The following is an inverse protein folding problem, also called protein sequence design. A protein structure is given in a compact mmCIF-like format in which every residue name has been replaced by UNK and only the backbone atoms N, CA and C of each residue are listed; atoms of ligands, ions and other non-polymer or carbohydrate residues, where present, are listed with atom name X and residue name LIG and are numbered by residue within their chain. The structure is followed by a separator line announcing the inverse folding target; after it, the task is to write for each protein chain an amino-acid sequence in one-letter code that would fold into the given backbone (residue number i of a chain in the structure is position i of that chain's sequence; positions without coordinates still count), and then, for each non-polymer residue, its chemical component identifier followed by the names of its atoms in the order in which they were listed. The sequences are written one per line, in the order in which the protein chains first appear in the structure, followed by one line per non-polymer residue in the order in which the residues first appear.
data_IF_142406977102
#
_entry.id   IF_142406977102
#
_cell.length_a   1.000
_cell.length_b   1.000
_cell.length_c   1.000
_cell.angle_alpha   90.00
_cell.angle_beta   90.00
_cell.angle_gamma   90.00
#
_symmetry.space_group_name_H-M   'P 1'
#
loop_
_entity.id
_entity.type
_entity.pdbx_description
1 polymer ?
#
# COMPACT_ATOMS: atom_id res chain seq x y z
N UNK A 1 30.36 -29.18 13.99
CA UNK A 1 30.78 -28.53 12.44
C UNK A 1 30.30 -26.93 13.22
N UNK A 2 29.58 -26.71 13.93
CA UNK A 2 29.39 -25.07 14.28
C UNK A 2 30.66 -24.23 15.59
N UNK A 3 30.84 -25.40 16.45
CA UNK A 3 31.64 -24.97 17.50
C UNK A 3 33.06 -25.36 17.29
N UNK A 4 33.33 -26.12 16.05
CA UNK A 4 34.79 -25.91 14.92
C UNK A 4 35.15 -24.74 14.61
N UNK A 5 34.13 -23.87 14.05
CA UNK A 5 33.78 -22.72 13.10
C UNK A 5 34.20 -21.57 14.36
N UNK A 6 33.43 -21.68 15.42
CA UNK A 6 33.88 -21.20 16.65
C UNK A 6 35.11 -20.69 17.24
N UNK A 7 35.90 -22.06 17.53
CA UNK A 7 37.26 -22.33 17.67
C UNK A 7 37.95 -22.00 16.95
N UNK A 8 37.91 -21.78 15.80
CA UNK A 8 38.83 -21.03 14.36
C UNK A 8 38.77 -19.82 14.57
N UNK A 9 37.66 -18.73 15.52
CA UNK A 9 37.52 -17.54 15.25
C UNK A 9 38.28 -17.05 15.91
N UNK A 10 39.08 -17.42 16.76
CA UNK A 10 40.09 -16.52 17.62
C UNK A 10 39.80 -16.36 19.01
N UNK A 11 38.50 -16.18 19.42
CA UNK A 11 38.45 -15.95 21.15
C UNK A 11 38.82 -16.74 22.05
N UNK A 12 39.72 -16.28 23.04
CA UNK A 12 39.86 -16.87 24.12
C UNK A 12 39.25 -18.03 25.37
N UNK A 13 37.59 -17.31 24.76
CA UNK A 13 36.87 -17.86 25.60
C UNK A 13 35.47 -18.52 24.76
N UNK A 14 36.35 -20.11 24.64
CA UNK A 14 35.11 -21.01 23.74
C UNK A 14 33.79 -20.93 24.65
N UNK A 15 32.86 -20.00 23.98
CA UNK A 15 31.30 -21.16 24.48
C UNK A 15 30.86 -21.87 23.32
N UNK A 16 30.93 -22.74 23.79
CA UNK A 16 29.89 -23.63 23.26
C UNK A 16 28.81 -23.13 22.77
N UNK A 17 27.75 -23.73 21.54
CA UNK A 17 26.90 -22.93 20.81
C UNK A 17 25.66 -23.99 22.15
N UNK A 18 24.57 -23.49 22.06
CA UNK A 18 23.69 -23.93 23.10
C UNK A 18 23.11 -25.04 22.47
N UNK A 19 22.23 -25.80 22.87
CA UNK A 19 21.48 -26.97 22.14
C UNK A 19 20.26 -26.71 21.24
N UNK A 20 19.56 -25.35 21.43
CA UNK A 20 18.81 -24.65 20.52
C UNK A 20 19.19 -23.85 19.98
N UNK A 21 20.70 -23.64 19.34
CA UNK A 21 21.21 -22.82 18.40
C UNK A 21 20.82 -22.75 17.07
N UNK A 22 20.81 -23.78 16.34
CA UNK A 22 20.25 -24.18 14.69
C UNK A 22 19.04 -23.34 14.97
N UNK A 23 17.75 -23.89 15.45
CA UNK A 23 16.73 -23.83 15.76
C UNK A 23 16.71 -22.63 16.13
N UNK A 24 17.05 -21.76 16.89
CA UNK A 24 17.37 -20.12 17.07
C UNK A 24 17.71 -19.53 15.82
N UNK A 25 18.75 -19.81 15.18
CA UNK A 25 19.51 -19.50 14.15
C UNK A 25 18.75 -19.28 12.63
N UNK A 26 17.95 -20.55 12.29
CA UNK A 26 16.65 -20.57 11.49
C UNK A 26 15.56 -19.41 11.82
N UNK A 27 15.07 -19.63 13.19
CA UNK A 27 14.06 -18.27 13.19
C UNK A 27 14.58 -17.04 13.41
N UNK A 28 15.86 -16.81 13.24
CA UNK A 28 16.20 -15.82 13.21
C UNK A 28 16.73 -15.24 11.90
N UNK A 29 16.74 -15.85 10.77
CA UNK A 29 17.26 -15.92 9.41
C UNK A 29 15.83 -15.92 8.56
N UNK A 30 15.01 -16.67 8.83
CA UNK A 30 13.46 -17.41 8.44
C UNK A 30 12.51 -15.70 8.64
N UNK A 31 12.75 -15.09 7.78
CA UNK A 31 11.74 -13.85 7.34
C UNK A 31 10.33 -14.74 6.39
N UNK A 32 9.08 -14.18 6.87
CA UNK A 32 8.02 -15.18 5.99
C UNK A 32 8.53 -14.21 4.37
N UNK A 33 8.70 -14.33 2.99
CA UNK A 33 8.41 -13.99 1.90
C UNK A 33 7.23 -13.45 1.93
N UNK A 34 6.69 -12.10 1.02
CA UNK A 34 5.27 -12.05 0.33
C UNK A 34 5.31 -12.34 -0.58
N UNK A 35 4.60 -13.24 -1.10
CA UNK A 35 4.20 -13.35 -2.58
C UNK A 35 4.45 -11.95 -2.94
N UNK A 36 5.34 -11.62 -4.08
CA UNK A 36 5.06 -10.61 -4.92
C UNK A 36 4.82 -10.76 -6.52
N UNK A 37 3.77 -9.58 -6.83
CA UNK A 37 2.62 -9.83 -8.22
C UNK A 37 4.04 -10.13 -9.18
N UNK A 38 4.06 -11.35 -10.12
CA UNK A 38 4.72 -11.34 -11.22
C UNK A 38 4.92 -10.28 -12.45
N UNK A 39 3.41 -9.77 -12.68
CA UNK A 39 3.37 -8.89 -13.82
C UNK A 39 4.00 -7.51 -13.18
N UNK A 40 3.61 -7.47 -11.49
CA UNK A 40 4.41 -5.77 -10.73
C UNK A 40 5.98 -6.14 -10.99
N UNK A 41 6.69 -7.32 -10.81
CA UNK A 41 8.05 -7.16 -11.41
C UNK A 41 8.47 -7.19 -12.65
N UNK A 42 8.00 -7.59 -13.40
CA UNK A 42 8.45 -7.47 -15.15
C UNK A 42 8.23 -5.93 -15.23
N UNK A 43 7.29 -5.09 -14.71
CA UNK A 43 6.99 -3.77 -15.18
C UNK A 43 7.60 -2.74 -14.33
N UNK A 44 8.62 -3.07 -13.88
CA UNK A 44 9.52 -2.62 -12.36
C UNK A 44 11.07 -2.55 -13.48
N UNK A 45 10.70 -2.21 -14.72
CA UNK A 45 12.09 -2.00 -15.66
C UNK A 45 12.45 -0.47 -15.54
N UNK A 46 13.94 -0.37 -14.72
CA UNK A 46 14.43 0.89 -14.77
C UNK A 46 14.55 1.54 -16.21
N UNK A 47 14.41 1.00 -17.28
CA UNK A 47 14.01 1.96 -18.56
C UNK A 47 12.68 2.36 -18.90
N UNK A 48 11.53 1.76 -18.51
CA UNK A 48 10.48 1.69 -19.01
C UNK A 48 10.01 3.10 -17.91
N UNK A 49 10.49 2.91 -16.39
CA UNK A 49 10.26 3.81 -15.40
C UNK A 49 10.45 5.11 -16.03
N UNK A 50 12.07 5.64 -16.32
CA UNK A 50 12.80 6.40 -16.53
C UNK A 50 12.22 7.05 -17.61
N UNK A 51 11.79 6.39 -19.10
CA UNK A 51 10.56 7.10 -20.01
C UNK A 51 9.72 7.47 -19.82
N UNK A 52 8.47 6.46 -18.70
CA UNK A 52 7.78 7.38 -17.60
C UNK A 52 7.68 8.89 -17.49
N UNK A 53 8.79 8.63 -16.23
CA UNK A 53 9.28 10.28 -15.62
C UNK A 53 9.55 11.67 -16.22
N UNK A 54 10.45 10.87 -17.79
CA UNK A 54 10.85 11.63 -18.25
C UNK A 54 9.74 12.28 -18.97
N UNK A 55 9.00 11.88 -19.63
CA UNK A 55 7.58 12.02 -20.59
C UNK A 55 6.79 12.91 -19.59
N UNK A 56 6.52 12.75 -18.27
CA UNK A 56 5.96 13.46 -17.21
C UNK A 56 6.32 14.85 -16.90
N UNK A 57 7.86 14.80 -16.73
CA UNK A 57 8.46 16.32 -16.59
C UNK A 57 8.58 16.87 -18.23
N UNK A 58 8.17 16.56 -19.34
CA UNK A 58 8.23 17.42 -20.62
C UNK A 58 7.03 17.54 -20.49
N UNK A 59 5.86 17.10 -20.17
CA UNK A 59 4.35 17.08 -19.95
C UNK A 59 4.19 18.55 -19.11
N UNK A 60 4.41 18.71 -17.74
CA UNK A 60 4.87 19.78 -17.01
C UNK A 60 5.14 20.65 -17.35
N UNK A 61 6.51 20.84 -18.08
CA UNK A 61 7.16 21.80 -18.41
C UNK A 61 6.63 22.56 -19.97
N UNK A 62 5.70 21.50 -20.81
CA UNK A 62 4.88 22.24 -21.83
C UNK A 62 3.68 22.93 -21.21
N UNK A 63 2.79 22.66 -20.19
CA UNK A 63 1.84 23.04 -19.79
C UNK A 63 2.09 23.74 -18.64
N UNK A 64 2.86 24.55 -18.05
CA UNK A 64 3.87 25.04 -17.04
C UNK A 64 3.13 24.57 -15.62
N UNK A 65 2.80 23.81 -15.41
CA UNK A 65 2.24 22.82 -14.45
C UNK A 65 2.51 23.25 -13.21
N UNK A 66 2.12 23.99 -12.27
CA UNK A 66 2.68 24.56 -11.33
C UNK A 66 2.76 23.48 -9.81
N UNK A 67 3.83 23.70 -9.34
CA UNK A 67 4.09 22.05 -8.32
C UNK A 67 2.70 22.21 -7.64
N UNK A 68 2.41 23.22 -7.23
CA UNK A 68 1.36 23.32 -6.38
C UNK A 68 -0.19 22.26 -6.84
N UNK A 69 0.21 22.13 -7.57
CA UNK A 69 -0.99 21.81 -8.89
C UNK A 69 -0.96 20.08 -9.56
N UNK A 70 0.27 19.13 -8.80
CA UNK A 70 0.80 18.17 -9.12
C UNK A 70 0.08 17.56 -7.70
N UNK A 71 -0.89 16.41 -8.30
CA UNK A 71 -1.29 16.37 -7.43
C UNK A 71 -0.95 14.21 -7.67
N UNK A 72 -0.96 13.63 -6.44
CA UNK A 72 -0.68 11.85 -6.22
C UNK A 72 -1.68 11.66 -7.61
N UNK A 73 -1.47 10.60 -8.15
CA UNK A 73 -2.57 9.85 -8.99
C UNK A 73 -3.67 9.41 -7.70
N UNK A 74 -4.78 9.35 -8.03
CA UNK A 74 -6.10 9.23 -7.19
C UNK A 74 -5.94 7.57 -6.48
N UNK A 75 -5.20 7.62 -5.31
CA UNK A 75 -5.71 6.57 -4.73
C UNK A 75 -7.04 6.32 -4.28
N UNK A 76 -7.49 5.07 -4.90
CA UNK A 76 -8.83 4.40 -4.64
C UNK A 76 -8.66 3.41 -4.19
N UNK A 77 -9.02 3.66 -2.59
CA UNK A 77 -9.24 2.43 -1.52
C UNK A 77 -11.04 2.23 -1.65
N UNK A 78 -11.16 0.86 -1.85
CA UNK A 78 -12.08 0.20 -1.71
C UNK A 78 -12.51 -0.73 -0.01
N UNK A 79 -13.55 0.24 0.35
CA UNK A 79 -13.95 -0.55 1.39
C UNK A 79 -15.01 -1.65 1.42
N UNK A 80 -15.18 -2.91 1.21
CA UNK A 80 -16.07 -3.66 1.18
C UNK A 80 -17.08 -3.20 3.16
N UNK A 81 -18.18 -3.12 2.78
CA UNK A 81 -19.46 -3.13 4.08
C UNK A 81 -19.94 -4.25 3.83
N UNK A 82 -20.20 -4.72 5.58
CA UNK A 82 -20.87 -6.21 5.36
C UNK A 82 -19.76 -7.37 5.13
N UNK A 83 -18.52 -7.54 4.64
CA UNK A 83 -17.65 -8.44 4.70
C UNK A 83 -17.06 -8.68 6.31
N UNK A 84 -17.28 -9.02 7.04
CA UNK A 84 -16.80 -9.73 8.66
C UNK A 84 -15.65 -10.15 8.24
N UNK A 85 -14.40 -9.65 8.62
CA UNK A 85 -13.11 -10.08 8.90
C UNK A 85 -12.91 -11.30 9.90
N UNK A 86 -12.09 -11.61 9.93
CA UNK A 86 -11.79 -12.46 11.15
C UNK A 86 -11.76 -11.81 12.60
N UNK A 87 -13.17 -12.32 13.32
CA UNK A 87 -13.56 -12.07 14.42
C UNK A 87 -12.83 -12.55 15.46
N UNK A 88 -12.39 -12.37 16.59
CA UNK A 88 -11.98 -12.84 18.05
C UNK A 88 -13.60 -13.18 18.83
N UNK A 89 -13.94 -14.56 18.57
CA UNK A 89 -15.24 -15.02 19.34
C UNK A 89 -14.81 -15.72 20.64
N UNK A 90 -15.56 -15.25 21.61
CA UNK A 90 -15.44 -15.68 22.26
C UNK A 90 -16.34 -17.62 22.97
N UNK A 91 -15.97 -18.71 22.73
CA UNK A 91 -16.59 -19.82 22.79
C UNK A 91 -16.83 -20.04 23.95
N UNK A 92 -17.48 -21.64 24.23
CA UNK A 92 -17.43 -22.75 25.23
C UNK A 92 -16.16 -23.13 25.10
N UNK A 93 -15.54 -23.41 26.15
CA UNK A 93 -14.18 -24.82 25.60
C UNK A 93 -14.57 -25.98 25.56
N UNK A 94 -15.95 -26.55 25.26
CA UNK A 94 -16.02 -27.71 24.67
C UNK A 94 -16.57 -27.54 23.12
N UNK A 95 -16.52 -26.43 22.42
CA UNK A 95 -16.65 -26.28 21.09
C UNK A 95 -15.47 -27.03 20.10
N UNK A 96 -16.24 -27.98 19.72
CA UNK A 96 -15.37 -28.99 18.69
C UNK A 96 -15.40 -28.12 17.21
N UNK A 97 -14.32 -27.23 16.88
CA UNK A 97 -14.32 -26.87 15.98
C UNK A 97 -14.32 -25.18 15.81
N UNK A 98 -13.93 -24.43 14.45
CA UNK A 98 -14.24 -23.12 14.29
C UNK A 98 -15.49 -22.27 14.18
N UNK A 99 -15.52 -21.64 15.11
CA UNK A 99 -17.28 -20.84 15.21
C UNK A 99 -17.25 -20.02 13.45
N UNK A 100 -18.45 -20.44 13.24
CA UNK A 100 -19.34 -19.70 12.25
C UNK A 100 -19.87 -18.34 12.70
N UNK A 101 -19.75 -17.10 11.43
CA UNK A 101 -20.40 -15.91 11.91
C UNK A 101 -21.32 -15.83 10.73
N UNK A 102 -22.62 -15.58 10.50
CA UNK A 102 -23.09 -15.75 9.70
C UNK A 102 -23.34 -14.01 9.40
N UNK A 103 -22.65 -14.07 8.03
CA UNK A 103 -22.65 -12.91 7.30
C UNK A 103 -24.21 -12.20 7.20
N UNK A 104 -24.43 -10.92 7.32
CA UNK A 104 -25.39 -9.67 7.06
C UNK A 104 -24.72 -10.00 5.18
N UNK A 105 -26.54 -10.53 4.59
CA UNK A 105 -26.67 -10.49 3.18
C UNK A 105 -26.28 -9.02 2.93
N UNK A 106 -26.22 -8.53 3.18
CA UNK A 106 -25.66 -6.59 2.74
C UNK A 106 -24.02 -6.66 2.14
N UNK A 107 -23.76 -6.77 0.91
CA UNK A 107 -22.59 -6.43 0.26
C UNK A 107 -22.27 -5.07 -0.41
N UNK A 108 -22.25 -4.17 0.09
CA UNK A 108 -21.79 -2.47 -0.09
C UNK A 108 -20.31 -2.27 -0.35
N UNK A 109 -20.02 -1.89 -1.59
CA UNK A 109 -18.82 -1.16 -1.65
C UNK A 109 -18.84 0.25 -1.17
N UNK A 110 -18.16 0.79 -0.64
CA UNK A 110 -17.88 1.92 -0.20
C UNK A 110 -16.77 2.51 -0.58
N UNK A 111 -16.19 3.03 -2.15
CA UNK A 111 -14.74 4.01 -2.32
C UNK A 111 -14.60 5.28 -1.45
N UNK A 112 -13.18 5.12 -1.26
CA UNK A 112 -12.36 6.63 -0.69
C UNK A 112 -11.38 7.03 -2.30
N UNK A 113 -11.86 8.14 -2.04
CA UNK A 113 -10.69 8.59 -3.19
C UNK A 113 -10.09 9.77 -2.39
N UNK A 114 -8.67 9.48 -2.06
CA UNK A 114 -7.66 10.37 -1.36
C UNK A 114 -6.61 11.22 -2.55
N UNK A 115 -6.58 12.24 -2.31
CA UNK A 115 -5.60 13.04 -3.42
C UNK A 115 -4.91 13.96 -2.43
N UNK A 116 -3.36 14.10 -2.42
CA UNK A 116 -2.49 15.02 -1.76
C UNK A 116 -1.52 15.47 -2.96
N UNK A 117 -1.56 16.69 -2.84
CA UNK A 117 -0.55 17.67 -3.71
C UNK A 117 0.59 17.29 -3.38
N UNK A 118 1.82 18.13 -3.88
CA UNK A 118 2.97 18.01 -3.79
C UNK A 118 3.85 19.00 -2.65
N UNK A 119 2.99 20.00 -2.32
CA UNK A 119 2.98 20.81 -1.04
C UNK A 119 2.41 19.99 -0.02
N UNK A 120 2.02 18.55 0.40
CA UNK A 120 1.36 18.05 0.98
C UNK A 120 0.06 18.66 2.16
N UNK A 121 -0.76 19.21 0.81
CA UNK A 121 -2.05 19.72 0.55
C UNK A 121 -3.12 18.35 0.16
N UNK A 122 -4.04 18.04 1.39
CA UNK A 122 -5.23 17.33 0.63
C UNK A 122 -6.10 17.52 0.42
N UNK A 123 -6.46 16.88 -0.53
CA UNK A 123 -8.51 17.19 -1.07
C UNK A 123 -9.33 16.60 0.32
N UNK A 124 -10.44 16.95 0.37
CA UNK A 124 -11.12 16.62 1.12
C UNK A 124 -11.23 15.39 0.57
N UNK A 125 -11.93 13.76 1.16
CA UNK A 125 -12.00 12.76 0.59
C UNK A 125 -13.24 12.66 0.48
N UNK A 126 -13.16 11.69 -1.22
CA UNK A 126 -14.86 11.76 -1.57
C UNK A 126 -15.46 10.54 -1.23
N UNK A 127 -16.54 9.91 -0.85
CA UNK A 127 -16.73 8.51 -0.75
C UNK A 127 -17.90 8.45 -1.53
N UNK A 128 -17.63 7.79 -2.75
CA UNK A 128 -18.65 7.34 -3.52
C UNK A 128 -19.39 5.13 -3.40
N UNK A 129 -21.00 5.67 -2.93
CA UNK A 129 -21.48 3.99 -3.07
C UNK A 129 -22.21 4.30 -4.28
N UNK A 130 -22.85 2.88 -4.91
CA UNK A 130 -23.81 2.68 -5.69
C UNK A 130 -25.03 3.51 -5.41
N UNK A 131 -24.30 4.24 -6.67
CA UNK A 131 -25.74 5.62 -6.73
C UNK A 131 -25.39 6.70 -5.86
N UNK A 132 -24.64 7.42 -5.52
CA UNK A 132 -24.54 8.08 -4.74
C UNK A 132 -22.62 8.48 -4.38
N UNK A 133 -22.25 9.50 -4.83
CA UNK A 133 -21.28 10.31 -3.91
C UNK A 133 -21.93 11.54 -3.63
N UNK A 134 -21.00 11.54 -2.49
CA UNK A 134 -20.75 12.13 -1.30
C UNK A 134 -19.57 13.04 -1.55
N UNK A 135 -19.90 14.54 -1.87
CA UNK A 135 -18.47 15.22 -1.77
C UNK A 135 -19.14 16.37 -0.53
N UNK A 136 -18.46 15.82 0.63
CA UNK A 136 -18.37 17.01 1.50
C UNK A 136 -17.16 18.41 1.06
N UNK A 137 -17.33 19.28 0.95
CA UNK A 137 -17.13 20.81 0.36
C UNK A 137 -16.35 20.53 -1.16
N UNK A 138 -17.27 21.28 -1.73
CA UNK A 138 -17.22 21.38 -3.26
C UNK A 138 -15.58 22.13 -3.39
N UNK A 139 -14.51 21.54 -3.94
CA UNK A 139 -13.80 22.36 -4.62
C UNK A 139 -13.97 22.21 -6.07
N UNK A 140 -14.53 23.28 -6.76
CA UNK A 140 -14.10 23.10 -8.52
C UNK A 140 -12.35 23.08 -8.67
N UNK A 141 -12.59 21.90 -8.99
CA UNK A 141 -11.03 21.65 -9.89
C UNK A 141 -10.97 22.95 -10.99
N UNK A 142 -10.04 23.86 -10.84
CA UNK A 142 -9.93 25.01 -11.99
C UNK A 142 -9.05 24.23 -12.84
N UNK A 143 -9.78 23.63 -13.96
CA UNK A 143 -9.02 23.34 -15.05
C UNK A 143 -8.75 24.48 -15.62
N UNK A 144 -7.55 24.65 -15.57
CA UNK A 144 -6.90 25.75 -16.15
C UNK A 144 -7.12 25.49 -17.83
N UNK A 145 -8.36 25.95 -18.47
CA UNK A 145 -8.80 26.36 -19.56
C UNK A 145 -8.52 27.67 -19.79
N UNK A 146 -7.30 28.05 -19.60
CA UNK A 146 -6.63 29.97 -20.12
C UNK A 146 -7.08 29.53 -21.87
N UNK A 147 -8.07 29.28 -22.56
CA UNK A 147 -8.08 29.75 -24.07
C UNK A 147 -7.69 31.37 -24.22
N UNK A 148 -6.28 31.62 -24.66
CA UNK A 148 -6.11 32.55 -25.21
C UNK A 148 -6.99 33.29 -26.17
N UNK A 149 -7.86 34.16 -25.84
CA UNK A 149 -8.85 34.71 -26.76
C UNK A 149 -7.62 36.10 -27.33
N UNK A 150 -7.61 35.36 -28.64
CA UNK A 150 -7.31 37.00 -29.37
C UNK A 150 -8.70 37.71 -29.43
N UNK A 151 -8.82 38.84 -29.28
CA UNK A 151 -9.43 40.11 -30.01
C UNK A 151 -8.92 40.81 -30.19
N UNK A 152 -9.31 41.71 -31.34
CA UNK A 152 -8.09 42.08 -32.03
C UNK A 152 -8.77 43.96 -31.72
#
# INVERSE_FOLDING_TARGET
MANILLSKHGDTNIKTVGVNWATNFIRARTRFSRPYNNQRAKYEDPQIIKEWFDRVQITIMQHGIALEDIYNFVDETGYAMGLVATAKVVTRAEMIGQPFIVQPGIREWVTSIECINSTRWGLPPCLSSKGRSIWKDGIKMRACQRTGGLED
#
